data_IF_314913230821
#
_entry.id   IF_314913230821
#
_cell.length_a   1.000
_cell.length_b   1.000
_cell.length_c   1.000
_cell.angle_alpha   90.00
_cell.angle_beta   90.00
_cell.angle_gamma   90.00
#
_symmetry.space_group_name_H-M   'P 1'
#
loop_
_entity.id
_entity.type
_entity.pdbx_description
1 polymer ?
#
# COMPACT_ATOMS: atom_id res chain seq x y z
N UNK A 1 8.84 -10.06 0.16
CA UNK A 1 7.86 -9.90 0.54
C UNK A 1 6.61 -9.41 -1.21
N UNK A 2 6.11 -9.87 -1.20
CA UNK A 2 5.17 -10.01 -2.69
C UNK A 2 4.46 -8.46 -2.62
N UNK A 3 4.39 -7.52 -3.75
CA UNK A 3 3.46 -6.57 -4.31
C UNK A 3 3.36 -6.74 -5.98
N UNK A 4 1.75 -6.17 -5.71
CA UNK A 4 1.08 -5.85 -7.41
C UNK A 4 1.95 -4.98 -7.92
N UNK A 5 1.91 -4.96 -9.35
CA UNK A 5 2.35 -3.66 -9.73
C UNK A 5 2.06 -3.84 -11.61
N UNK A 6 1.60 -2.83 -11.92
CA UNK A 6 1.34 -2.43 -13.44
C UNK A 6 2.73 -2.42 -14.39
N UNK A 7 3.01 -3.00 -15.52
CA UNK A 7 4.23 -3.37 -16.22
C UNK A 7 3.80 -2.55 -17.38
N UNK A 8 2.49 -2.05 -17.59
CA UNK A 8 2.11 -2.07 -18.98
C UNK A 8 0.34 -2.10 -18.92
N UNK A 9 0.52 -1.51 -20.24
CA UNK A 9 -1.31 -1.62 -20.52
C UNK A 9 -1.90 -2.88 -20.52
N UNK A 10 -2.87 -2.59 -19.24
CA UNK A 10 -3.81 -4.23 -18.86
C UNK A 10 -2.32 -5.20 -18.72
N UNK A 11 -1.08 -5.07 -18.37
CA UNK A 11 -0.66 -5.94 -17.50
C UNK A 11 -0.08 -5.94 -15.81
N UNK A 12 -0.29 -6.52 -14.96
CA UNK A 12 -0.21 -6.36 -14.23
C UNK A 12 0.92 -7.66 -13.44
N UNK A 13 1.86 -7.53 -13.00
CA UNK A 13 2.73 -8.62 -12.36
C UNK A 13 3.01 -8.34 -10.76
N UNK A 14 2.70 -9.42 -10.12
CA UNK A 14 3.28 -10.06 -8.57
C UNK A 14 4.61 -9.82 -8.55
N UNK A 15 5.75 -9.63 -8.30
CA UNK A 15 7.15 -9.67 -8.05
C UNK A 15 7.19 -9.62 -6.49
N UNK A 16 8.59 -10.24 -6.43
CA UNK A 16 9.12 -10.03 -4.67
C UNK A 16 10.18 -8.75 -4.52
N UNK A 17 9.54 -8.37 -3.60
CA UNK A 17 10.75 -6.49 -3.12
C UNK A 17 10.86 -6.99 -1.88
N UNK A 18 11.96 -5.71 -1.27
CA UNK A 18 12.28 -6.20 -0.37
C UNK A 18 11.03 -5.06 0.77
N UNK A 19 11.21 -5.46 1.85
CA UNK A 19 10.48 -4.64 3.04
C UNK A 19 10.88 -3.83 3.54
N UNK A 20 9.75 -2.54 3.09
CA UNK A 20 9.77 -1.21 3.63
C UNK A 20 10.64 -1.24 4.46
N UNK A 21 12.00 0.16 4.41
CA UNK A 21 12.49 0.33 5.61
C UNK A 21 12.03 1.67 6.47
N UNK A 22 12.01 1.48 7.53
CA UNK A 22 11.16 2.52 8.76
C UNK A 22 11.94 3.69 8.76
N UNK A 23 10.95 4.77 8.04
CA UNK A 23 11.63 6.29 8.43
C UNK A 23 11.08 7.17 9.43
N UNK A 24 11.50 8.15 10.29
CA UNK A 24 11.17 9.07 11.11
C UNK A 24 9.69 9.46 10.38
N UNK A 25 8.79 9.48 11.40
CA UNK A 25 6.86 9.22 11.22
C UNK A 25 6.49 8.34 10.59
N UNK A 26 7.10 7.10 10.07
CA UNK A 26 6.22 5.75 9.48
C UNK A 26 5.71 4.94 10.60
N UNK A 27 4.62 4.11 10.13
CA UNK A 27 4.72 2.93 10.98
C UNK A 27 4.67 1.55 9.88
N UNK A 28 5.30 0.64 10.57
CA UNK A 28 5.32 -0.60 9.60
C UNK A 28 3.62 -1.68 9.53
N UNK A 29 2.99 -1.65 8.75
CA UNK A 29 1.85 -2.63 8.99
C UNK A 29 2.03 -3.59 8.16
N UNK A 30 1.89 -4.68 8.93
CA UNK A 30 1.43 -6.07 8.21
C UNK A 30 0.13 -6.03 7.54
N UNK A 31 -0.03 -5.92 5.93
CA UNK A 31 -1.21 -5.54 5.88
C UNK A 31 -1.96 -7.08 5.51
N UNK A 32 -3.03 -7.22 6.04
CA UNK A 32 -3.97 -8.70 5.74
C UNK A 32 -4.96 -8.71 4.77
N UNK A 33 -5.79 -7.66 4.26
CA UNK A 33 -6.47 -7.35 3.46
C UNK A 33 -6.50 -5.92 2.72
N UNK A 34 -6.52 -5.90 1.14
CA UNK A 34 -6.71 -4.56 0.15
C UNK A 34 -7.43 -4.51 -0.63
N UNK A 35 -8.75 -3.66 0.03
CA UNK A 35 -9.97 -3.83 -1.31
C UNK A 35 -9.11 -3.46 -2.85
N UNK A 36 -10.30 -3.83 -3.96
CA UNK A 36 -9.80 -2.62 -5.15
C UNK A 36 -11.11 -1.96 -5.44
N UNK A 37 -10.50 -1.02 -5.57
CA UNK A 37 -11.31 0.25 -6.61
C UNK A 37 -11.35 0.67 -7.78
N UNK A 38 -12.05 1.01 -8.18
CA UNK A 38 -12.43 1.43 -9.54
C UNK A 38 -11.32 2.42 -10.09
N UNK A 39 -10.24 3.10 -9.28
CA UNK A 39 -9.22 4.07 -9.36
C UNK A 39 -8.16 3.02 -9.89
N UNK A 40 -8.17 1.59 -8.68
CA UNK A 40 -7.09 0.61 -9.76
C UNK A 40 -7.27 -0.25 -10.96
N UNK A 41 -8.30 0.20 -11.32
CA UNK A 41 -9.07 -0.44 -12.59
C UNK A 41 -8.62 0.51 -13.70
N UNK A 42 -8.35 2.37 -13.28
CA UNK A 42 -8.23 3.20 -14.34
C UNK A 42 -6.79 2.89 -14.52
N UNK A 43 -6.09 2.69 -13.25
CA UNK A 43 -4.69 2.58 -13.94
C UNK A 43 -4.35 1.47 -14.55
N UNK A 44 -4.87 0.35 -14.43
CA UNK A 44 -4.78 -1.31 -15.24
C UNK A 44 -5.20 -1.23 -16.92
N UNK A 45 -6.46 -0.25 -16.63
CA UNK A 45 -7.09 -0.74 -18.35
C UNK A 45 -7.08 0.63 -18.74
N UNK A 46 -7.21 2.13 -17.83
CA UNK A 46 -7.20 2.88 -18.33
C UNK A 46 -6.46 4.24 -19.11
N UNK A 47 -6.53 5.51 -19.50
CA UNK A 47 -5.78 6.05 -20.46
C UNK A 47 -4.45 6.99 -19.03
N UNK A 48 -4.60 6.43 -17.92
CA UNK A 48 -4.54 7.51 -16.74
C UNK A 48 -2.78 7.32 -16.73
N UNK A 49 -1.85 8.21 -17.98
CA UNK A 49 -0.18 7.89 -17.64
C UNK A 49 0.12 8.93 -16.76
N UNK A 50 -0.17 7.96 -15.42
CA UNK A 50 0.64 7.91 -13.78
C UNK A 50 1.82 6.53 -13.52
N UNK A 51 2.83 7.18 -13.70
CA UNK A 51 3.97 5.75 -13.61
C UNK A 51 4.27 5.41 -12.06
N UNK A 52 2.79 5.29 -11.24
CA UNK A 52 2.91 4.87 -10.12
C UNK A 52 2.83 3.03 -10.47
N UNK A 53 3.80 2.59 -10.39
CA UNK A 53 3.82 0.93 -10.80
C UNK A 53 3.37 0.32 -9.42
N UNK A 54 2.97 0.52 -8.12
CA UNK A 54 2.09 -0.27 -7.11
C UNK A 54 0.69 0.02 -7.55
N UNK A 55 -0.04 -1.39 -7.02
CA UNK A 55 -1.49 -0.95 -6.71
C UNK A 55 -2.02 -0.94 -5.55
N UNK A 56 -3.39 -0.76 -5.36
CA UNK A 56 -3.71 -0.90 -4.02
C UNK A 56 -4.14 0.65 -2.55
N UNK A 57 -4.87 1.33 -2.75
CA UNK A 57 -5.04 2.20 -1.26
C UNK A 57 -5.82 2.04 -0.93
N UNK A 58 -6.33 0.86 -0.46
CA UNK A 58 -7.46 0.49 0.67
C UNK A 58 -6.64 -0.63 1.83
N UNK A 59 -5.58 -0.22 1.87
CA UNK A 59 -5.22 -1.38 3.33
C UNK A 59 -5.91 -1.33 4.14
N UNK A 60 -6.11 -2.76 5.18
CA UNK A 60 -5.78 -3.13 6.68
C UNK A 60 -5.60 -3.91 7.09
N UNK A 61 -4.56 -3.79 8.06
CA UNK A 61 -3.59 -4.84 8.51
C UNK A 61 -3.04 -4.36 9.96
N UNK A 62 -2.16 -4.77 10.50
CA UNK A 62 -2.02 -4.98 11.92
C UNK A 62 -0.69 -4.51 11.80
N UNK A 63 -0.05 -3.05 13.33
CA UNK A 63 1.46 -2.50 13.36
C UNK A 63 2.21 -3.31 13.66
N UNK A 64 2.98 -3.75 12.83
CA UNK A 64 4.25 -4.51 13.30
C UNK A 64 5.82 -4.11 13.81
N UNK A 65 5.66 -2.30 13.62
CA UNK A 65 6.83 -1.94 13.88
C UNK A 65 6.63 -0.18 13.66
N UNK A 66 7.02 0.62 14.24
CA UNK A 66 7.03 2.02 14.62
C UNK A 66 8.18 2.22 14.49
N UNK A 67 8.11 3.73 13.95
CA UNK A 67 9.12 4.48 14.33
C UNK A 67 9.74 5.71 15.71
N UNK A 68 10.68 5.58 16.18
CA UNK A 68 10.90 5.91 17.71
C UNK A 68 10.44 7.42 18.01
N UNK A 69 9.78 8.36 16.85
CA UNK A 69 9.64 9.67 17.54
C UNK A 69 7.40 9.27 16.73
N UNK A 70 7.36 8.29 17.22
CA UNK A 70 5.88 8.08 16.65
C UNK A 70 4.85 7.75 18.00
N UNK A 71 3.93 8.64 18.59
CA UNK A 71 3.73 8.62 19.82
C UNK A 71 2.28 7.58 19.54
N UNK A 72 1.46 8.08 18.62
CA UNK A 72 0.28 7.40 18.27
C UNK A 72 -0.35 6.15 18.38
N UNK A 73 0.64 5.38 17.55
CA UNK A 73 0.70 4.16 17.51
C UNK A 73 1.67 2.73 18.15
N UNK A 74 1.12 2.18 18.28
CA UNK A 74 2.15 0.94 18.74
C UNK A 74 1.73 -0.73 17.93
N UNK A 75 2.81 -1.36 18.38
CA UNK A 75 2.81 -2.83 17.69
C UNK A 75 1.70 -3.56 18.24
N UNK A 76 1.20 -3.75 18.05
CA UNK A 76 -0.25 -4.23 17.74
C UNK A 76 -1.38 -4.26 17.35
N UNK A 77 -1.43 -2.62 17.18
CA UNK A 77 -2.69 -1.98 16.51
C UNK A 77 -3.18 -2.41 15.39
N UNK A 78 -4.61 -2.66 15.76
CA UNK A 78 -4.77 -2.62 14.00
C UNK A 78 -5.58 -1.40 13.57
N UNK A 79 -4.95 -1.00 11.76
CA UNK A 79 -5.30 -0.40 11.20
C UNK A 79 -5.38 -0.20 9.90
N UNK A 80 -6.63 1.08 9.69
CA UNK A 80 -6.82 0.88 8.10
C UNK A 80 -6.31 2.23 7.60
N UNK A 81 -6.01 2.41 6.27
CA UNK A 81 -5.63 3.82 5.56
C UNK A 81 -7.00 4.69 5.32
N UNK A 82 -7.74 5.37 6.26
CA UNK A 82 -8.88 5.65 5.53
C UNK A 82 -7.98 6.83 3.78
N UNK A 83 -9.69 6.30 3.19
CA UNK A 83 -8.96 6.11 1.40
C UNK A 83 -10.03 7.95 0.89
N UNK A 84 -10.67 8.89 1.73
CA UNK A 84 -11.07 9.90 1.00
C UNK A 84 -10.01 10.34 -0.19
N UNK A 85 -11.23 10.62 -0.89
CA UNK A 85 -10.26 11.44 -2.08
C UNK A 85 -10.94 12.75 -1.33
N UNK A 86 -9.87 13.34 -0.99
CA UNK A 86 -9.99 15.13 -1.05
C UNK A 86 -9.91 15.62 -2.44
#
# INVERSE_FOLDING_TARGET
>A
MKTASVKGPSIISVDETSKPQLNSGDILVQMHACGICGSDLEKVFGQYGQPSMRLGHEPAGVVIDVASDVVDFKKGDRVFTHHHVS
#
